data_IF_493803256627
#
_entry.id   IF_493803256627
#
_cell.length_a   1.000
_cell.length_b   1.000
_cell.length_c   1.000
_cell.angle_alpha   90.00
_cell.angle_beta   90.00
_cell.angle_gamma   90.00
#
_symmetry.space_group_name_H-M   'P 1'
#
loop_
_entity.id
_entity.type
_entity.pdbx_description
1 polymer ?
#
# COMPACT_ATOMS: atom_id res chain seq x y z
N UNK A 1 -2.55 -4.73 36.06
CA UNK A 1 -2.83 -3.21 36.49
C UNK A 1 -3.95 -2.91 35.00
N UNK A 2 -5.41 -2.40 35.03
CA UNK A 2 -5.80 -2.26 34.00
C UNK A 2 -5.55 -1.10 32.96
N UNK A 3 -5.26 -1.17 32.04
CA UNK A 3 -5.40 -0.32 31.15
C UNK A 3 -6.29 0.91 31.21
N UNK A 4 -4.85 2.39 32.15
CA UNK A 4 -5.89 2.95 32.86
C UNK A 4 -5.99 4.48 31.36
N UNK A 5 -5.43 4.19 30.24
CA UNK A 5 -5.60 4.90 29.11
C UNK A 5 -4.69 6.04 28.88
N UNK A 6 -3.99 6.38 30.07
CA UNK A 6 -2.96 7.13 30.07
C UNK A 6 -2.17 7.21 28.89
N UNK A 7 -1.94 6.43 28.12
CA UNK A 7 -0.98 6.13 27.11
C UNK A 7 -1.44 5.16 25.95
N UNK A 8 -0.89 4.93 24.64
CA UNK A 8 -1.00 3.95 23.75
C UNK A 8 -0.84 2.67 24.17
N UNK A 9 -2.11 1.87 24.50
CA UNK A 9 -1.52 0.49 24.63
C UNK A 9 -1.44 -0.43 24.30
N UNK A 10 -0.10 -1.10 24.06
CA UNK A 10 0.62 -1.75 23.08
C UNK A 10 0.21 -3.23 23.31
N UNK A 11 -1.19 -3.87 24.60
CA UNK A 11 -1.84 -4.90 23.90
C UNK A 11 -3.08 -5.53 23.99
N UNK A 12 -3.79 -4.11 24.89
CA UNK A 12 -5.10 -4.07 25.01
C UNK A 12 -5.87 -3.45 23.65
N UNK A 13 -5.41 -2.49 23.45
CA UNK A 13 -5.92 -1.82 22.59
C UNK A 13 -5.31 -1.74 20.37
N UNK A 14 -5.61 -2.28 19.88
CA UNK A 14 -5.22 -2.40 18.45
C UNK A 14 -5.05 -0.47 17.93
N UNK A 15 -4.24 -0.23 17.26
CA UNK A 15 -3.73 0.77 17.23
C UNK A 15 -4.81 1.52 15.48
N UNK A 16 -5.10 2.59 15.84
CA UNK A 16 -5.68 3.00 14.48
C UNK A 16 -5.14 3.45 13.07
N UNK A 17 -5.96 2.84 12.23
CA UNK A 17 -5.72 3.09 11.04
C UNK A 17 -5.77 4.33 10.51
N UNK A 18 -5.70 5.76 10.84
CA UNK A 18 -5.88 6.81 10.32
C UNK A 18 -4.82 7.77 10.88
N UNK A 19 -3.93 7.01 11.52
CA UNK A 19 -2.55 8.06 11.34
C UNK A 19 -1.77 7.10 10.96
N UNK A 20 -1.47 7.55 9.58
CA UNK A 20 -0.14 6.94 8.61
C UNK A 20 0.68 8.05 8.11
N UNK A 21 1.85 8.00 7.53
CA UNK A 21 2.81 8.09 6.92
C UNK A 21 3.32 7.42 5.73
N UNK A 22 3.13 8.46 4.09
CA UNK A 22 3.86 7.93 3.05
C UNK A 22 4.62 8.48 2.28
N UNK A 23 6.34 7.50 2.51
CA UNK A 23 7.54 8.41 1.29
C UNK A 23 7.22 7.65 0.12
N UNK A 24 7.72 8.35 -0.60
CA UNK A 24 8.26 8.17 -2.49
C UNK A 24 9.38 8.34 -1.84
N UNK A 25 10.03 6.94 -2.76
CA UNK A 25 11.56 7.15 -1.83
C UNK A 25 11.90 8.54 -0.59
N UNK A 26 12.59 9.95 -0.82
CA UNK A 26 13.12 10.42 0.04
C UNK A 26 11.86 11.85 0.43
N UNK A 27 11.24 11.35 -0.52
CA UNK A 27 9.69 12.78 0.14
C UNK A 27 8.63 11.89 0.54
N UNK A 28 8.28 12.95 1.74
CA UNK A 28 7.30 12.57 2.05
C UNK A 28 6.11 12.80 1.51
N UNK A 29 5.08 12.03 1.30
CA UNK A 29 3.52 12.42 0.38
C UNK A 29 2.42 12.26 1.47
N UNK A 30 1.54 13.16 1.76
CA UNK A 30 0.10 13.26 2.38
C UNK A 30 -0.97 12.50 1.44
N UNK A 31 -1.32 11.33 2.40
CA UNK A 31 -2.92 10.42 1.25
C UNK A 31 -3.78 10.50 2.57
N UNK A 32 -4.60 10.48 1.83
CA UNK A 32 -6.44 10.22 2.52
C UNK A 32 -6.66 9.01 2.54
N UNK A 33 -6.65 7.83 1.65
CA UNK A 33 -6.64 6.54 1.54
C UNK A 33 -4.91 6.33 1.20
N UNK A 34 -4.88 5.05 1.44
CA UNK A 34 -4.03 3.84 0.51
C UNK A 34 -4.60 2.62 0.97
N UNK A 35 -4.91 1.63 0.11
CA UNK A 35 -5.39 0.12 -0.06
C UNK A 35 -4.48 -0.68 -0.98
N UNK A 36 -5.00 -1.71 -0.94
CA UNK A 36 -4.06 -3.02 -1.50
C UNK A 36 -3.35 -3.41 -1.46
N UNK A 37 -3.03 -3.45 0.22
CA UNK A 37 -1.59 -3.72 0.76
C UNK A 37 -1.83 -5.23 1.01
N UNK A 38 -2.38 -6.27 -0.43
CA UNK A 38 -2.16 -7.70 -0.25
C UNK A 38 -0.99 -8.10 -0.41
N UNK A 39 -0.87 -9.60 0.07
CA UNK A 39 -0.04 -10.43 -0.97
C UNK A 39 -0.56 -11.43 -0.82
N UNK A 40 -0.82 -12.58 -1.99
CA UNK A 40 -1.21 -13.51 -2.41
C UNK A 40 -0.28 -14.56 -2.44
N UNK A 41 0.01 -15.84 -2.43
CA UNK A 41 0.77 -17.03 -2.88
C UNK A 41 0.05 -17.93 -3.32
N UNK A 42 0.08 -18.04 -4.49
CA UNK A 42 -0.37 -19.38 -5.24
C UNK A 42 -0.32 -20.85 -4.96
N UNK A 43 -1.84 -21.43 -4.85
CA UNK A 43 -1.11 -22.80 -4.50
C UNK A 43 -1.06 -23.56 -5.44
N UNK A 44 -0.10 -24.53 -5.24
CA UNK A 44 0.37 -25.44 -6.29
C UNK A 44 -0.42 -26.99 -5.43
N UNK A 45 -1.14 -27.47 -6.58
CA UNK A 45 -1.85 -28.64 -6.15
C UNK A 45 -0.80 -30.49 -6.74
N UNK A 46 -0.77 -30.94 -5.98
CA UNK A 46 0.23 -32.01 -6.54
C UNK A 46 -0.11 -33.13 -5.92
N UNK A 47 -0.33 -34.18 -6.85
CA UNK A 47 -0.72 -35.63 -6.61
C UNK A 47 0.04 -36.94 -7.16
N UNK A 48 1.07 -38.00 -6.73
CA UNK A 48 1.80 -38.81 -7.45
C UNK A 48 0.79 -40.01 -7.91
N UNK A 49 0.78 -40.53 -8.44
CA UNK A 49 -0.57 -41.63 -9.20
C UNK A 49 -0.40 -42.70 -8.70
N UNK A 50 0.64 -42.99 -8.07
CA UNK A 50 0.39 -43.77 -6.56
C UNK A 50 0.46 -43.37 -4.90
N UNK A 51 0.34 -42.71 -5.04
CA UNK A 51 -0.57 -41.87 -3.42
C UNK A 51 -1.82 -42.62 -3.23
N UNK A 52 -1.16 -43.86 -2.17
CA UNK A 52 -2.43 -44.16 -1.11
C UNK A 52 -3.73 -43.54 -0.60
N UNK A 53 -2.83 -41.91 -0.27
CA UNK A 53 -3.90 -41.21 0.32
C UNK A 53 -4.67 -40.77 -0.84
N UNK A 54 -5.95 -40.03 -1.00
CA UNK A 54 -6.73 -39.89 -1.96
C UNK A 54 -7.15 -38.32 -1.64
N UNK A 55 -6.17 -37.37 -1.09
CA UNK A 55 -6.27 -35.75 -0.95
C UNK A 55 -5.20 -35.71 -2.11
N UNK A 56 -4.85 -34.22 -2.08
CA UNK A 56 -3.99 -33.75 -2.92
C UNK A 56 -2.80 -33.05 -1.71
N UNK A 57 -1.94 -33.63 -2.47
CA UNK A 57 -0.04 -32.20 -1.43
C UNK A 57 -0.46 -30.55 -2.00
N UNK A 58 -0.54 -29.51 -1.38
CA UNK A 58 -0.70 -28.52 -1.35
C UNK A 58 1.08 -27.75 -1.16
N UNK A 59 1.46 -26.80 -2.04
CA UNK A 59 2.52 -26.52 -1.95
C UNK A 59 2.43 -25.12 -2.23
N UNK A 60 3.56 -23.83 -1.66
CA UNK A 60 3.54 -22.88 -1.90
C UNK A 60 4.19 -22.63 -3.51
N UNK A 61 3.49 -21.42 -4.25
CA UNK A 61 3.58 -21.09 -5.58
C UNK A 61 4.57 -19.92 -5.86
N UNK A 62 4.03 -19.29 -6.81
CA UNK A 62 4.41 -17.83 -6.79
C UNK A 62 3.88 -16.94 -6.26
N UNK A 63 4.54 -15.64 -5.77
CA UNK A 63 3.87 -14.62 -4.69
C UNK A 63 2.97 -13.47 -5.92
N UNK A 64 1.86 -13.18 -5.45
CA UNK A 64 1.52 -12.27 -6.17
C UNK A 64 1.25 -11.01 -5.45
N UNK A 65 1.65 -9.96 -5.92
CA UNK A 65 1.65 -8.28 -5.33
C UNK A 65 0.39 -7.74 -6.03
N UNK A 66 -0.21 -7.61 -5.11
CA UNK A 66 -1.50 -6.73 -5.33
C UNK A 66 -1.28 -4.97 -6.03
N UNK A 67 -2.02 -4.31 -6.72
CA UNK A 67 -2.03 -3.07 -7.15
C UNK A 67 -2.08 -2.79 -5.64
N UNK A 68 -1.56 -1.43 -5.89
CA UNK A 68 -1.84 -0.39 -4.72
C UNK A 68 -2.49 0.91 -5.12
N UNK A 69 -3.60 1.30 -4.70
CA UNK A 69 -4.24 2.25 -4.53
C UNK A 69 -4.07 3.51 -3.60
N UNK A 70 -3.67 4.83 -4.17
CA UNK A 70 -3.79 5.83 -3.29
C UNK A 70 -4.23 6.87 -3.68
N UNK A 71 -5.08 7.38 -2.55
CA UNK A 71 -5.99 8.87 -2.47
C UNK A 71 -5.47 10.05 -1.96
N UNK A 72 -5.25 10.77 -2.50
CA UNK A 72 -5.08 12.59 -2.05
C UNK A 72 -6.06 13.32 -2.79
N UNK A 73 -5.73 14.79 -1.61
CA UNK A 73 -7.00 15.64 -2.17
C UNK A 73 -5.48 16.62 -3.03
N UNK A 74 -6.57 17.20 -4.03
CA UNK A 74 -5.72 17.84 -5.42
C UNK A 74 -5.51 19.50 -4.58
N UNK A 75 -3.99 19.95 -4.57
CA UNK A 75 -3.72 20.58 -4.26
C UNK A 75 -2.97 21.74 -5.46
N UNK A 76 -3.00 23.34 -5.33
CA UNK A 76 -2.75 23.70 -6.58
C UNK A 76 -1.13 23.85 -6.43
N UNK A 77 -0.66 23.65 -7.77
CA UNK A 77 0.94 22.81 -7.78
C UNK A 77 1.22 22.33 -7.77
N UNK A 78 0.82 21.24 -7.13
CA UNK A 78 0.80 19.52 -6.93
C UNK A 78 0.67 18.87 -8.13
N UNK A 79 1.84 18.80 -8.94
CA UNK A 79 1.57 17.84 -10.17
C UNK A 79 2.65 16.43 -10.13
N UNK A 80 2.87 15.86 -8.63
CA UNK A 80 3.62 15.04 -7.93
C UNK A 80 3.15 13.74 -8.86
N UNK A 81 2.20 13.77 -9.07
CA UNK A 81 1.31 12.17 -9.93
C UNK A 81 1.55 12.13 -11.07
N UNK A 82 1.02 13.17 -11.01
CA UNK A 82 1.50 13.20 -13.28
C UNK A 82 2.94 13.43 -13.31
N UNK A 83 3.73 14.07 -12.51
CA UNK A 83 5.28 14.24 -12.95
C UNK A 83 5.95 12.72 -12.99
N UNK A 84 5.48 11.32 -11.88
CA UNK A 84 5.86 10.40 -12.11
C UNK A 84 5.17 9.82 -12.86
N UNK A 85 4.21 10.00 -13.29
CA UNK A 85 3.20 8.98 -14.63
C UNK A 85 4.30 9.71 -16.12
N UNK A 86 4.42 10.65 -16.45
CA UNK A 86 4.97 11.60 -17.33
C UNK A 86 6.69 10.81 -17.45
N UNK A 87 6.91 9.88 -16.41
CA UNK A 87 8.41 8.95 -16.62
C UNK A 87 8.31 8.25 -17.41
N UNK A 88 6.95 7.36 -17.41
CA UNK A 88 6.70 6.37 -18.14
C UNK A 88 6.76 6.88 -19.75
N UNK A 89 8.14 6.22 -20.43
CA UNK A 89 8.20 6.59 -22.05
C UNK A 89 8.65 5.00 -22.76
N UNK A 90 7.84 4.95 -23.59
CA UNK A 90 7.80 3.42 -24.06
C UNK A 90 8.09 2.27 -22.80
N UNK A 91 9.51 2.03 -23.66
CA UNK A 91 9.91 0.77 -22.22
C UNK A 91 10.82 1.06 -20.76
N UNK A 92 10.91 2.27 -20.75
CA UNK A 92 11.24 3.06 -19.55
C UNK A 92 10.48 3.66 -18.54
N UNK A 93 10.71 3.39 -17.34
CA UNK A 93 9.41 3.30 -16.23
C UNK A 93 11.08 3.59 -15.16
N UNK A 94 10.56 5.00 -14.38
CA UNK A 94 10.93 5.30 -13.29
C UNK A 94 10.38 4.19 -12.35
N UNK A 95 11.51 3.72 -11.53
CA UNK A 95 10.83 2.68 -10.54
C UNK A 95 11.40 3.37 -9.28
N UNK A 96 10.41 3.71 -7.84
CA UNK A 96 10.53 4.39 -6.76
C UNK A 96 10.33 3.10 -5.69
N UNK A 97 11.15 3.02 -4.71
CA UNK A 97 11.12 2.76 -3.39
C UNK A 97 9.69 3.24 -2.59
N UNK A 98 8.38 2.85 -2.10
CA UNK A 98 7.12 3.18 -1.51
C UNK A 98 7.18 2.74 -0.20
N UNK A 99 7.41 3.80 0.58
CA UNK A 99 6.90 3.28 2.55
C UNK A 99 5.98 3.89 2.67
N UNK A 100 4.99 2.89 3.87
CA UNK A 100 3.87 3.33 3.97
C UNK A 100 3.93 2.94 5.72
N UNK A 101 4.10 3.87 5.94
CA UNK A 101 3.84 3.73 8.03
C UNK A 101 2.79 3.97 8.66
N UNK A 102 2.50 3.33 9.73
CA UNK A 102 1.64 3.52 10.59
C UNK A 102 2.27 3.98 11.75
N UNK A 103 1.94 4.99 12.15
CA UNK A 103 2.20 5.84 13.07
C UNK A 103 1.44 5.76 14.95
N UNK A 104 2.35 5.76 15.83
CA UNK A 104 1.87 6.14 17.30
C UNK A 104 1.46 7.56 17.62
N UNK A 105 1.27 7.57 18.48
CA UNK A 105 0.79 9.09 19.21
C UNK A 105 1.69 10.41 19.07
N UNK A 106 3.35 9.30 19.28
CA UNK A 106 4.52 10.47 19.19
C UNK A 106 4.75 10.35 17.61
N UNK A 107 4.17 9.98 16.51
CA UNK A 107 4.64 10.25 15.58
C UNK A 107 5.55 9.68 15.15
N UNK A 108 5.97 8.47 15.85
CA UNK A 108 7.27 7.20 15.20
C UNK A 108 6.28 6.59 14.62
N UNK A 109 7.26 5.53 13.55
CA UNK A 109 6.27 4.71 12.93
C UNK A 109 6.83 3.48 13.26
N UNK A 110 5.63 2.43 13.63
CA UNK A 110 5.62 1.67 14.63
C UNK A 110 5.54 -0.15 13.23
N UNK A 111 4.40 0.41 12.20
CA UNK A 111 4.46 -1.19 11.49
C UNK A 111 4.73 0.02 10.36
N UNK A 112 5.66 -0.53 9.31
CA UNK A 112 5.72 -0.14 8.35
C UNK A 112 6.11 -1.32 6.63
N UNK A 113 5.33 -0.84 5.80
CA UNK A 113 4.76 -1.31 4.94
C UNK A 113 5.92 -1.21 3.20
N UNK A 114 7.17 -1.53 2.99
CA UNK A 114 8.03 -1.07 2.28
C UNK A 114 7.38 -1.98 0.85
N UNK A 115 6.81 -1.03 -0.06
CA UNK A 115 7.33 -1.63 -1.16
C UNK A 115 8.46 -1.43 -2.36
N UNK A 116 8.83 -2.34 -2.80
CA UNK A 116 9.84 -2.60 -3.88
C UNK A 116 9.80 -2.08 -5.65
N UNK A 117 10.81 -1.27 -5.78
CA UNK A 117 9.84 -0.97 -7.10
C UNK A 117 8.62 -0.64 -7.66
N UNK A 118 8.38 0.24 -6.75
CA UNK A 118 6.80 0.39 -7.53
C UNK A 118 7.14 1.41 -8.50
N UNK A 119 6.41 1.69 -9.45
CA UNK A 119 5.67 2.15 -10.99
C UNK A 119 4.43 2.42 -10.92
N UNK A 120 3.81 4.01 -11.35
CA UNK A 120 1.96 4.00 -11.36
C UNK A 120 1.63 3.07 -12.60
N UNK A 121 0.45 2.16 -13.10
CA UNK A 121 -0.60 2.38 -13.56
C UNK A 121 -1.34 3.02 -14.51
N UNK A 122 -1.84 3.36 -13.95
CA UNK A 122 -3.31 4.59 -13.50
C UNK A 122 -2.95 5.72 -12.71
N UNK A 123 -3.54 6.89 -13.14
CA UNK A 123 -4.00 8.14 -12.41
C UNK A 123 -5.35 8.32 -12.89
N UNK A 124 -6.26 8.42 -11.86
CA UNK A 124 -7.47 8.83 -12.14
C UNK A 124 -7.72 10.52 -11.20
N UNK A 125 -8.47 11.80 -11.94
CA UNK A 125 -8.83 12.76 -11.40
C UNK A 125 -9.83 12.75 -10.96
N UNK A 126 -10.40 13.74 -9.91
CA UNK A 126 -11.04 14.10 -9.32
C UNK A 126 -12.58 14.56 -10.25
N UNK A 127 -13.78 14.01 -10.38
CA UNK A 127 -15.47 14.09 -11.19
C UNK A 127 -14.84 15.50 -10.32
N UNK A 128 -15.55 16.65 -11.51
CA UNK A 128 -16.03 18.16 -10.96
C UNK A 128 -17.94 18.47 -11.44
N UNK A 129 -18.31 18.33 -10.50
CA UNK A 129 -19.62 18.81 -10.15
C UNK A 129 -19.43 20.42 -9.54
N UNK A 130 -20.34 20.93 -10.35
CA UNK A 130 -20.53 22.76 -9.91
C UNK A 130 -21.86 23.10 -8.23
N UNK A 131 -22.20 21.76 -8.50
CA UNK A 131 -23.23 21.39 -7.28
C UNK A 131 -22.37 20.59 -6.31
N UNK A 132 -21.22 20.45 -6.20
CA UNK A 132 -21.15 19.56 -5.41
C UNK A 132 -20.09 20.30 -4.09
N UNK A 133 -20.20 19.76 -2.81
CA UNK A 133 -19.99 20.42 -1.81
C UNK A 133 -18.73 19.16 -0.94
N UNK A 134 -17.84 19.19 -1.92
CA UNK A 134 -16.73 17.87 -1.78
C UNK A 134 -15.44 18.40 -2.05
N UNK A 135 -14.23 17.68 -1.67
CA UNK A 135 -12.69 18.22 -2.09
C UNK A 135 -12.82 17.45 -3.30
N UNK A 136 -11.90 17.87 -3.43
CA UNK A 136 -11.43 17.32 -4.90
C UNK A 136 -10.05 16.81 -4.87
N UNK A 137 -10.39 14.73 -4.88
CA UNK A 137 -9.63 13.63 -4.62
C UNK A 137 -9.00 13.19 -5.70
N UNK A 138 -7.94 13.34 -5.94
CA UNK A 138 -7.16 12.39 -7.19
C UNK A 138 -6.94 10.96 -6.61
N UNK A 139 -6.84 10.06 -7.33
CA UNK A 139 -6.14 8.31 -7.00
C UNK A 139 -5.25 7.88 -8.14
N UNK A 140 -3.91 7.45 -7.58
CA UNK A 140 -3.23 6.76 -8.14
C UNK A 140 -2.92 5.38 -7.96
N UNK A 141 -3.07 4.46 -9.00
CA UNK A 141 -2.72 2.98 -8.81
C UNK A 141 -1.13 2.72 -8.83
N UNK A 142 -0.84 1.58 -8.39
CA UNK A 142 0.90 1.62 -8.09
C UNK A 142 0.72 0.65 -8.21
N UNK A 143 1.61 -0.63 -9.38
CA UNK A 143 2.23 -1.85 -9.06
C UNK A 143 3.76 -1.94 -8.56
N UNK A 144 3.98 -2.99 -7.76
CA UNK A 144 4.91 -3.27 -6.95
C UNK A 144 6.11 -5.12 -7.54
N UNK A 145 7.21 -4.65 -7.38
CA UNK A 145 7.66 -5.96 -7.53
C UNK A 145 8.13 -6.42 -6.13
N UNK A 146 7.72 -6.50 -4.92
CA UNK A 146 7.88 -6.96 -3.87
C UNK A 146 7.31 -6.23 -2.53
N UNK A 147 6.77 -6.44 -1.54
CA UNK A 147 6.42 -5.95 -0.19
C UNK A 147 7.19 -6.51 1.38
N UNK A 148 7.62 -5.67 1.75
CA UNK A 148 8.37 -6.10 3.21
C UNK A 148 7.72 -5.51 4.02
N UNK A 149 7.44 -6.30 5.26
CA UNK A 149 6.50 -5.81 6.07
C UNK A 149 7.48 -5.96 7.43
N UNK A 150 7.66 -4.67 8.21
CA UNK A 150 8.59 -4.38 9.58
C UNK A 150 7.35 -4.01 10.35
N UNK A 151 7.46 -4.47 11.94
CA UNK A 151 7.05 -4.33 12.81
C UNK A 151 8.05 -3.54 14.52
N UNK A 152 7.96 -2.70 14.41
CA UNK A 152 8.65 -2.18 15.70
C UNK A 152 8.73 -1.91 16.54
#
# INVERSE_FOLDING_TARGET
MADDGSAQSKTVWPMPKFYFQVKWDSQVMRFQEVSGLDIQSEEIKYRHGDSPEFSVIKMPGMKKFGNITMKKGVFKGDNKFWDWFKQIKMNTIKRLPVTISLLDEGGKATMVWTLTNAWPTKITGTDLKSEGNEVAIESIEIVHEGLTIANS
#
